data_IF_619305848493
#
_entry.id   IF_619305848493
#
_cell.length_a   1.000
_cell.length_b   1.000
_cell.length_c   1.000
_cell.angle_alpha   90.00
_cell.angle_beta   90.00
_cell.angle_gamma   90.00
#
_symmetry.space_group_name_H-M   'P 1'
#
loop_
_entity.id
_entity.type
_entity.pdbx_description
1 polymer ?
#
# COMPACT_ATOMS: atom_id res chain seq x y z
N UNK A 1 -50.94 -8.99 9.98
CA UNK A 1 -50.81 -8.44 8.82
C UNK A 1 -49.13 -7.59 8.95
N UNK A 2 -49.23 -6.60 9.76
CA UNK A 2 -47.52 -5.87 10.16
C UNK A 2 -46.95 -7.23 10.23
N UNK A 3 -46.94 -7.83 11.00
CA UNK A 3 -45.61 -9.01 11.57
C UNK A 3 -45.53 -9.74 10.28
N UNK A 4 -46.42 -9.97 9.22
CA UNK A 4 -46.16 -10.56 8.12
C UNK A 4 -45.18 -9.85 7.10
N UNK A 5 -45.21 -8.68 7.57
CA UNK A 5 -44.55 -7.61 6.47
C UNK A 5 -43.13 -7.28 6.42
N UNK A 6 -43.09 -7.51 7.87
CA UNK A 6 -42.04 -7.53 8.79
C UNK A 6 -40.98 -8.48 7.91
N UNK A 7 -41.53 -9.80 8.13
CA UNK A 7 -40.75 -11.27 7.76
C UNK A 7 -40.58 -11.25 6.29
N UNK A 8 -41.74 -10.59 5.44
CA UNK A 8 -41.21 -10.19 4.37
C UNK A 8 -39.99 -9.38 3.70
N UNK A 9 -40.19 -8.10 4.36
CA UNK A 9 -38.56 -7.45 4.07
C UNK A 9 -37.64 -7.75 4.83
N UNK A 10 -37.43 -8.44 5.87
CA UNK A 10 -36.52 -9.57 6.59
C UNK A 10 -36.02 -10.07 5.37
N UNK A 11 -36.83 -11.01 4.46
CA UNK A 11 -36.31 -11.99 3.87
C UNK A 11 -35.95 -11.60 2.49
N UNK A 12 -35.99 -10.57 1.90
CA UNK A 12 -35.75 -9.24 0.85
C UNK A 12 -34.13 -8.85 1.34
N UNK A 13 -34.20 -8.32 2.56
CA UNK A 13 -32.71 -7.98 2.99
C UNK A 13 -31.71 -9.04 2.86
N UNK A 14 -32.38 -10.56 3.38
CA UNK A 14 -31.35 -11.24 3.39
C UNK A 14 -30.93 -11.70 1.79
N UNK A 15 -31.61 -12.13 0.95
CA UNK A 15 -31.29 -12.36 -0.44
C UNK A 15 -30.57 -11.33 -0.89
N UNK A 16 -30.59 -9.66 -0.87
CA UNK A 16 -30.05 -8.65 -1.60
C UNK A 16 -28.51 -8.48 -0.83
N UNK A 17 -28.61 -9.18 0.28
CA UNK A 17 -26.68 -9.24 1.17
C UNK A 17 -26.43 -10.83 0.37
N UNK A 18 -27.65 -11.90 0.13
CA UNK A 18 -26.62 -12.52 -0.77
C UNK A 18 -26.18 -12.76 -2.14
N UNK A 19 -26.74 -12.07 -2.63
CA UNK A 19 -26.96 -11.88 -4.37
C UNK A 19 -25.55 -10.51 -4.57
N UNK A 20 -25.60 -9.54 -3.26
CA UNK A 20 -24.48 -8.95 -3.31
C UNK A 20 -23.18 -9.21 -2.84
N UNK A 21 -23.34 -10.44 -1.69
CA UNK A 21 -21.71 -10.82 -1.71
C UNK A 21 -21.52 -12.19 -2.53
N UNK A 22 -22.30 -12.77 -3.06
CA UNK A 22 -21.66 -13.29 -4.34
C UNK A 22 -21.06 -13.00 -5.90
N UNK A 23 -22.15 -11.98 -6.26
CA UNK A 23 -21.59 -10.70 -7.17
C UNK A 23 -20.10 -10.47 -6.82
N UNK A 24 -19.58 -9.82 -5.26
CA UNK A 24 -18.01 -9.35 -4.81
C UNK A 24 -17.73 -10.48 -4.52
N UNK A 25 -17.52 -11.61 -4.62
CA UNK A 25 -16.66 -13.00 -4.46
C UNK A 25 -16.62 -13.01 -6.35
N UNK A 26 -17.30 -12.89 -6.93
CA UNK A 26 -17.12 -13.16 -8.52
C UNK A 26 -15.75 -12.45 -8.90
N UNK A 27 -16.69 -11.12 -8.60
CA UNK A 27 -15.87 -9.59 -9.05
C UNK A 27 -14.57 -9.64 -8.35
N UNK A 28 -14.11 -10.26 -7.21
CA UNK A 28 -12.83 -10.33 -6.72
C UNK A 28 -12.18 -11.34 -7.37
N UNK A 29 -12.41 -12.65 -7.64
CA UNK A 29 -12.04 -13.91 -9.09
C UNK A 29 -11.73 -13.19 -10.08
N UNK A 30 -12.57 -12.42 -10.26
CA UNK A 30 -12.39 -11.92 -11.92
C UNK A 30 -11.18 -10.80 -11.52
N UNK A 31 -11.10 -10.09 -10.40
CA UNK A 31 -9.84 -8.67 -10.53
C UNK A 31 -8.36 -9.68 -10.30
N UNK A 32 -8.78 -11.01 -9.55
CA UNK A 32 -7.28 -11.80 -9.38
C UNK A 32 -7.09 -12.27 -10.85
N UNK A 33 -8.12 -12.79 -11.63
CA UNK A 33 -7.64 -13.02 -12.51
C UNK A 33 -6.62 -12.39 -14.01
N UNK A 34 -7.56 -11.02 -13.56
CA UNK A 34 -6.88 -10.02 -14.66
C UNK A 34 -5.46 -9.55 -14.04
N UNK A 35 -5.12 -9.20 -12.29
CA UNK A 35 -4.30 -8.83 -11.88
C UNK A 35 -2.79 -10.25 -12.41
N UNK A 36 -3.20 -11.65 -12.36
CA UNK A 36 -2.17 -12.19 -13.29
C UNK A 36 -1.64 -11.93 -14.39
N UNK A 37 -2.04 -11.29 -14.85
CA UNK A 37 -1.72 -11.21 -16.76
C UNK A 37 -0.88 -9.38 -16.51
N UNK A 38 -1.60 -8.27 -15.44
CA UNK A 38 -1.03 -7.24 -15.81
C UNK A 38 0.28 -7.43 -14.84
N UNK A 39 0.46 -7.84 -13.73
CA UNK A 39 1.72 -7.47 -12.49
C UNK A 39 2.75 -8.69 -13.69
N UNK A 40 2.95 -9.02 -14.00
CA UNK A 40 4.41 -9.53 -15.38
C UNK A 40 5.17 -8.01 -15.78
N UNK A 41 4.11 -7.09 -16.54
CA UNK A 41 4.30 -5.81 -16.77
C UNK A 41 4.68 -4.69 -15.77
N UNK A 42 4.47 -4.77 -14.38
CA UNK A 42 4.90 -4.04 -12.89
C UNK A 42 6.22 -4.83 -13.11
N UNK A 43 6.41 -5.82 -12.50
CA UNK A 43 7.55 -6.61 -12.40
C UNK A 43 8.96 -6.53 -13.25
N UNK A 44 8.47 -6.39 -14.45
CA UNK A 44 9.36 -6.02 -15.81
C UNK A 44 9.64 -4.17 -15.50
N UNK A 45 9.30 -3.43 -14.85
CA UNK A 45 9.14 -1.92 -14.91
C UNK A 45 8.61 -1.24 -15.48
N UNK A 46 7.71 -2.27 -16.52
CA UNK A 46 7.12 -1.42 -17.61
C UNK A 46 5.57 -0.72 -16.99
N UNK A 47 5.47 0.25 -16.29
CA UNK A 47 5.07 1.16 -15.33
C UNK A 47 3.36 1.32 -16.55
N UNK A 48 3.61 1.98 -17.76
CA UNK A 48 3.05 2.63 -18.18
C UNK A 48 1.66 1.97 -18.96
N UNK A 49 2.73 0.46 -19.11
CA UNK A 49 1.65 -0.79 -19.70
C UNK A 49 0.82 -1.28 -18.73
N UNK A 50 1.38 -1.59 -17.78
CA UNK A 50 0.70 -1.56 -16.25
C UNK A 50 -0.45 -1.15 -16.05
N UNK A 51 -0.26 0.08 -16.37
CA UNK A 51 -1.30 0.99 -16.00
C UNK A 51 -2.60 0.87 -16.84
N UNK A 52 -2.18 0.74 -18.03
CA UNK A 52 -2.73 0.94 -19.48
C UNK A 52 -3.45 -0.01 -20.00
N UNK A 53 -2.59 -1.46 -19.32
CA UNK A 53 -2.98 -2.91 -20.02
C UNK A 53 -2.15 -2.98 -21.74
N UNK A 54 -2.39 -4.01 -22.15
CA UNK A 54 -2.33 -4.62 -23.55
C UNK A 54 -3.44 -5.28 -24.58
N UNK A 55 -4.00 -4.01 -25.01
CA UNK A 55 -5.36 -4.26 -25.95
C UNK A 55 -5.12 -5.35 -26.80
N UNK A 56 -3.90 -5.90 -27.82
CA UNK A 56 -3.47 -6.28 -28.55
C UNK A 56 -3.41 -7.67 -27.84
N UNK A 57 -2.62 -8.12 -26.98
CA UNK A 57 -2.38 -8.96 -26.16
C UNK A 57 -4.04 -9.29 -25.10
N UNK A 58 -5.31 -8.62 -25.11
CA UNK A 58 -6.24 -9.02 -24.57
C UNK A 58 -5.46 -8.61 -22.75
N UNK A 59 -4.75 -7.55 -22.23
CA UNK A 59 -4.66 -7.39 -21.19
C UNK A 59 -4.90 -6.41 -20.68
N UNK A 60 -5.80 -6.30 -19.34
CA UNK A 60 -6.83 -5.21 -19.02
C UNK A 60 -5.76 -4.51 -17.82
N UNK A 61 -5.61 -2.95 -18.02
CA UNK A 61 -4.52 -2.26 -17.25
C UNK A 61 -5.16 -2.22 -15.93
N UNK A 62 -3.58 -1.73 -14.95
CA UNK A 62 -4.35 -1.54 -13.40
C UNK A 62 -5.76 -0.72 -13.20
N UNK A 63 -5.69 0.31 -14.21
CA UNK A 63 -6.21 1.46 -13.82
C UNK A 63 -7.96 0.89 -14.19
N UNK A 64 -8.07 0.06 -15.61
CA UNK A 64 -9.98 0.15 -15.46
C UNK A 64 -9.56 -1.87 -14.35
N UNK A 65 -8.70 -2.12 -13.42
CA UNK A 65 -9.17 -3.36 -12.57
C UNK A 65 -9.69 -2.23 -11.39
N UNK A 66 -8.75 -1.35 -10.88
CA UNK A 66 -9.50 -0.16 -9.77
C UNK A 66 -10.45 0.06 -9.73
N UNK A 67 -10.95 0.59 -11.30
CA UNK A 67 -12.39 1.34 -11.46
C UNK A 67 -13.68 0.47 -11.25
N UNK A 68 -13.20 -0.95 -12.10
CA UNK A 68 -14.49 -2.07 -12.03
C UNK A 68 -14.60 -3.31 -10.87
N UNK A 69 -13.46 -2.86 -10.14
CA UNK A 69 -13.38 -3.85 -8.88
C UNK A 69 -13.25 -3.59 -7.54
N UNK A 70 -13.66 -1.71 -7.63
CA UNK A 70 -13.27 -1.26 -6.37
C UNK A 70 -14.23 -1.85 -4.93
N UNK A 71 -13.56 -2.03 -3.58
CA UNK A 71 -13.76 -2.61 -2.76
C UNK A 71 -14.19 -3.89 -2.56
N UNK A 72 -13.42 -4.74 -3.67
CA UNK A 72 -12.63 -6.18 -3.26
C UNK A 72 -11.66 -6.27 -2.85
N UNK A 73 -11.22 -7.39 -2.47
CA UNK A 73 -9.44 -7.34 -1.95
C UNK A 73 -8.70 -7.25 -3.11
N UNK A 74 -9.03 -7.76 -4.41
CA UNK A 74 -7.78 -8.11 -5.20
C UNK A 74 -8.13 -6.74 -6.41
N UNK A 75 -9.64 -5.80 -5.76
CA UNK A 75 -9.20 -4.34 -6.51
C UNK A 75 -8.36 -3.55 -5.69
N UNK A 76 -8.62 -3.84 -4.20
CA UNK A 76 -7.81 -3.02 -3.28
C UNK A 76 -6.38 -3.38 -3.59
N UNK A 77 -5.90 -4.60 -3.88
CA UNK A 77 -4.23 -4.68 -4.16
C UNK A 77 -4.04 -4.32 -5.24
N UNK A 78 -5.14 -4.29 -6.43
CA UNK A 78 -4.62 -3.56 -7.80
C UNK A 78 -4.62 -1.84 -7.44
N UNK A 79 -5.02 -1.55 -6.40
CA UNK A 79 -4.98 0.26 -6.31
C UNK A 79 -3.73 0.35 -5.80
N UNK A 80 -2.91 -0.66 -4.48
CA UNK A 80 -1.73 -0.58 -4.43
C UNK A 80 -0.30 -0.66 -5.23
N UNK A 81 -0.99 -1.33 -6.91
CA UNK A 81 -0.15 -1.62 -7.69
C UNK A 81 -0.19 -0.56 -8.47
N UNK A 82 -1.48 0.01 -8.63
CA UNK A 82 -1.09 1.43 -9.47
C UNK A 82 -0.49 2.44 -9.08
N UNK A 83 -1.17 2.68 -7.68
CA UNK A 83 -0.32 3.81 -6.71
C UNK A 83 1.24 3.42 -6.58
N UNK A 84 1.83 2.16 -6.46
CA UNK A 84 3.23 2.06 -6.93
C UNK A 84 3.09 2.77 -8.14
N UNK A 85 2.81 2.18 -9.30
CA UNK A 85 3.22 2.91 -10.92
C UNK A 85 3.14 4.11 -11.12
N UNK A 86 2.16 5.12 -10.66
CA UNK A 86 2.03 6.37 -10.39
C UNK A 86 3.49 6.87 -10.01
N UNK A 87 3.79 6.52 -8.72
CA UNK A 87 4.63 7.10 -7.23
C UNK A 87 5.86 6.58 -8.82
N UNK A 88 6.15 5.69 -9.32
CA UNK A 88 7.47 5.63 -10.00
C UNK A 88 7.84 6.02 -11.42
N UNK A 89 6.39 6.71 -12.00
CA UNK A 89 5.94 7.17 -13.23
C UNK A 89 6.23 8.78 -13.03
N UNK A 90 6.03 9.34 -11.57
CA UNK A 90 6.33 10.77 -11.35
C UNK A 90 5.00 11.40 -11.41
N UNK A 91 4.13 10.64 -11.25
CA UNK A 91 2.52 11.16 -10.96
C UNK A 91 2.22 11.00 -9.34
N UNK A 92 2.54 11.85 -8.15
CA UNK A 92 2.32 11.77 -7.08
C UNK A 92 1.85 11.77 -6.53
N UNK A 93 0.68 13.28 -6.59
CA UNK A 93 -0.04 13.20 -6.28
C UNK A 93 -1.38 12.15 -6.55
N UNK A 94 -1.45 11.70 -7.59
CA UNK A 94 -2.50 10.58 -7.98
C UNK A 94 -1.92 9.10 -7.32
N UNK A 95 -1.10 8.84 -7.26
CA UNK A 95 -0.38 8.20 -5.90
C UNK A 95 -1.09 8.44 -4.66
N UNK A 96 -0.76 9.54 -4.15
CA UNK A 96 -1.06 9.81 -2.99
C UNK A 96 -2.74 9.52 -2.63
N UNK A 97 -3.60 9.62 -3.67
CA UNK A 97 -4.77 9.89 -3.34
C UNK A 97 -5.23 8.23 -3.80
N UNK A 98 -4.33 7.70 -4.09
CA UNK A 98 -4.65 5.92 -4.59
C UNK A 98 -4.19 4.92 -2.85
N UNK A 99 -3.22 5.74 -2.15
CA UNK A 99 -2.35 5.37 -1.11
C UNK A 99 -3.61 5.47 0.37
N UNK A 100 -4.34 7.37 0.07
CA UNK A 100 -5.20 6.99 1.11
C UNK A 100 -6.41 6.58 0.98
N UNK A 101 -7.02 6.30 -0.19
CA UNK A 101 -8.34 5.43 -0.21
C UNK A 101 -8.38 4.05 0.01
N UNK A 102 -7.12 3.55 0.28
CA UNK A 102 -7.01 2.27 0.30
C UNK A 102 -7.45 1.46 1.57
N UNK A 103 -8.76 0.80 1.60
CA UNK A 103 -9.68 0.26 2.21
C UNK A 103 -9.58 -1.13 2.49
N UNK A 104 -8.52 -1.44 1.99
CA UNK A 104 -8.33 -3.27 2.43
C UNK A 104 -7.77 -3.66 3.33
N UNK A 105 -8.26 -5.10 3.61
CA UNK A 105 -8.20 -5.46 5.11
C UNK A 105 -6.84 -5.99 5.06
N UNK A 106 -5.53 -6.35 4.27
CA UNK A 106 -4.51 -7.12 4.17
C UNK A 106 -3.28 -6.15 4.87
N UNK A 107 -2.84 -6.64 6.05
CA UNK A 107 -1.98 -5.81 6.56
C UNK A 107 -0.55 -5.33 5.97
N UNK A 108 -0.08 -6.45 4.87
CA UNK A 108 1.51 -6.04 4.12
C UNK A 108 0.89 -5.03 3.51
N UNK A 109 -0.47 -4.82 2.64
CA UNK A 109 -0.47 -4.08 1.48
C UNK A 109 -1.04 -2.86 2.28
N UNK A 110 -1.72 -2.76 4.05
CA UNK A 110 -2.07 -1.40 4.94
C UNK A 110 0.08 -0.39 4.98
N UNK A 111 0.51 -1.53 4.99
CA UNK A 111 1.63 -0.90 5.41
C UNK A 111 2.06 -0.45 4.18
N UNK A 112 2.31 -1.02 3.21
CA UNK A 112 2.93 -0.23 1.90
C UNK A 112 2.03 0.83 1.18
N UNK A 113 0.75 1.37 1.61
CA UNK A 113 -0.13 2.32 1.44
C UNK A 113 0.45 3.11 2.32
N UNK A 114 0.55 3.37 3.75
CA UNK A 114 1.55 3.93 5.05
C UNK A 114 2.76 4.57 4.22
N UNK A 115 3.65 3.47 3.68
CA UNK A 115 5.08 3.74 3.07
C UNK A 115 4.92 4.92 1.74
N UNK A 116 3.78 4.61 1.11
CA UNK A 116 3.67 5.05 -0.11
C UNK A 116 3.27 6.79 -0.03
N UNK A 117 2.41 6.98 1.11
CA UNK A 117 1.66 8.31 1.55
C UNK A 117 3.02 9.04 2.11
N UNK A 118 4.22 8.35 3.44
CA UNK A 118 5.83 8.94 3.54
C UNK A 118 6.55 9.23 2.50
N UNK A 119 6.63 8.09 1.15
CA UNK A 119 7.03 8.65 0.16
C UNK A 119 6.64 9.93 -0.66
N UNK A 120 5.48 10.09 -0.88
CA UNK A 120 4.55 11.51 -1.03
C UNK A 120 5.37 12.55 -0.32
N UNK A 121 5.49 12.52 1.32
CA UNK A 121 6.13 13.45 1.82
C UNK A 121 7.50 13.81 1.94
N UNK A 122 7.63 12.63 1.43
CA UNK A 122 9.14 13.02 1.58
C UNK A 122 9.45 13.59 0.21
N UNK A 123 9.25 13.74 -1.23
CA UNK A 123 8.85 14.27 -2.31
C UNK A 123 8.75 15.34 -2.18
N UNK A 124 7.39 16.18 -1.29
CA UNK A 124 7.03 16.93 -0.74
C UNK A 124 8.23 18.30 0.34
N UNK A 125 9.13 17.60 0.60
CA UNK A 125 10.32 17.79 1.98
C UNK A 125 10.09 18.14 2.95
N UNK A 126 8.23 17.73 3.39
CA UNK A 126 7.92 17.29 4.62
C UNK A 126 8.72 16.22 5.14
N UNK A 127 9.07 16.19 5.77
CA UNK A 127 10.17 15.44 6.14
C UNK A 127 9.49 14.49 7.85
N UNK A 128 9.25 15.68 8.24
CA UNK A 128 8.58 14.93 9.48
C UNK A 128 7.08 13.86 9.40
N UNK A 129 6.37 14.57 8.26
CA UNK A 129 5.49 13.77 8.12
C UNK A 129 5.85 11.93 7.26
N UNK A 130 6.79 12.52 6.68
CA UNK A 130 7.55 11.34 5.88
C UNK A 130 8.36 10.53 6.99
N UNK A 131 8.37 11.06 8.38
CA UNK A 131 8.47 9.85 9.17
C UNK A 131 7.77 9.09 9.99
N UNK A 132 6.91 10.05 9.72
CA UNK A 132 5.71 9.73 11.20
C UNK A 132 4.82 8.57 10.03
N UNK A 133 4.66 8.72 8.81
CA UNK A 133 3.83 7.71 8.01
C UNK A 133 4.77 6.47 7.81
N UNK A 134 6.41 6.75 8.05
CA UNK A 134 7.26 5.35 7.67
C UNK A 134 7.05 5.02 9.42
N UNK A 135 7.19 5.11 10.12
CA UNK A 135 7.00 4.66 11.32
C UNK A 135 5.51 3.74 11.68
N UNK A 136 4.49 4.53 11.19
CA UNK A 136 3.21 3.74 10.87
C UNK A 136 2.84 2.84 10.46
N UNK A 137 3.77 2.53 9.18
CA UNK A 137 3.89 1.97 8.51
C UNK A 137 4.85 -0.06 8.68
N UNK A 138 6.16 0.63 9.71
CA UNK A 138 6.45 -0.18 10.35
C UNK A 138 5.72 -0.73 11.69
N UNK A 139 4.52 -0.21 12.03
CA UNK A 139 4.17 -0.45 12.86
C UNK A 139 2.92 -1.43 12.29
N UNK A 140 2.43 -1.80 11.25
CA UNK A 140 1.31 -2.26 11.39
C UNK A 140 1.11 -3.52 11.68
N UNK A 141 2.25 -4.56 11.28
CA UNK A 141 2.92 -5.87 11.24
C UNK A 141 3.82 -6.10 12.01
N UNK A 142 4.02 -7.03 12.98
CA UNK A 142 5.94 -7.75 13.63
C UNK A 142 5.88 -8.62 12.00
N UNK A 143 4.85 -9.36 11.28
CA UNK A 143 6.18 -10.11 10.54
C UNK A 143 6.34 -9.31 8.93
N UNK A 144 5.76 -8.25 8.64
CA UNK A 144 6.30 -7.49 7.34
C UNK A 144 7.65 -7.65 7.38
N UNK A 145 8.32 -7.84 6.48
CA UNK A 145 9.35 -8.12 6.31
C UNK A 145 10.05 -6.79 6.25
N UNK A 146 9.37 -6.23 5.40
CA UNK A 146 10.01 -4.41 5.30
C UNK A 146 10.19 -3.40 6.16
N UNK A 147 9.76 -3.64 7.46
CA UNK A 147 9.72 -3.35 8.36
C UNK A 147 10.83 -2.59 9.29
N UNK A 148 12.23 -3.16 8.82
CA UNK A 148 13.56 -2.38 8.97
C UNK A 148 13.99 -1.72 7.88
N UNK A 149 13.14 -1.51 6.81
CA UNK A 149 13.32 -0.15 5.29
C UNK A 149 12.65 0.52 6.05
N UNK A 150 11.00 0.56 6.32
CA UNK A 150 10.60 1.19 6.79
C UNK A 150 11.48 2.13 7.90
N UNK A 151 11.59 1.62 8.96
CA UNK A 151 11.98 2.66 10.09
C UNK A 151 13.49 2.82 9.37
N UNK A 152 14.18 2.12 8.57
CA UNK A 152 15.82 3.31 8.01
C UNK A 152 14.94 4.41 7.07
N UNK A 153 14.06 4.11 6.21
CA UNK A 153 13.32 5.56 5.67
C UNK A 153 12.63 6.50 6.74
N UNK A 154 12.46 6.04 7.72
CA UNK A 154 11.95 6.93 8.72
C UNK A 154 12.91 7.75 9.46
N UNK A 155 14.47 7.21 9.79
CA UNK A 155 15.40 7.81 10.43
C UNK A 155 16.20 8.80 9.65
N UNK A 156 16.13 8.26 8.49
CA UNK A 156 16.53 9.47 7.31
C UNK A 156 15.68 10.61 7.18
N UNK A 157 14.46 10.43 7.16
CA UNK A 157 13.41 11.62 7.09
C UNK A 157 13.70 12.30 7.98
N UNK A 158 13.98 11.88 9.60
CA UNK A 158 14.22 12.84 10.82
C UNK A 158 15.44 13.25 10.63
N UNK A 159 16.89 12.90 9.98
CA UNK A 159 17.81 13.42 10.02
C UNK A 159 17.64 14.39 8.86
N UNK A 160 16.81 14.65 8.25
CA UNK A 160 16.67 15.70 7.24
C UNK A 160 15.79 16.87 7.72
N UNK A 161 14.90 16.45 8.49
CA UNK A 161 14.18 17.19 10.04
C UNK A 161 15.08 17.93 10.98
N UNK A 162 16.50 17.48 10.48
CA UNK A 162 17.23 17.71 11.67
C UNK A 162 16.65 17.26 12.76
N UNK A 163 16.10 16.38 13.19
CA UNK A 163 15.71 15.37 14.49
C UNK A 163 16.66 14.34 14.83
N UNK A 164 18.02 14.80 14.92
CA UNK A 164 19.03 13.60 14.99
C UNK A 164 19.05 12.72 16.15
N UNK A 165 18.74 13.20 17.44
CA UNK A 165 18.35 12.23 18.53
C UNK A 165 17.07 11.00 17.84
N UNK A 166 16.00 11.39 17.73
CA UNK A 166 14.82 10.84 17.47
C UNK A 166 15.51 9.96 16.29
N UNK A 167 15.92 10.44 15.30
CA UNK A 167 16.69 9.32 14.20
C UNK A 167 17.65 8.08 14.66
N UNK A 168 18.32 8.75 15.76
CA UNK A 168 19.60 7.42 15.96
C UNK A 168 18.82 6.93 17.14
N UNK A 169 18.03 6.83 18.05
CA UNK A 169 16.87 6.09 18.68
C UNK A 169 16.69 4.93 17.46
N UNK A 170 15.87 5.12 16.08
CA UNK A 170 15.45 4.62 15.18
C UNK A 170 16.42 3.59 14.59
N UNK A 171 17.48 4.34 14.33
CA UNK A 171 18.73 3.26 14.11
C UNK A 171 19.36 2.33 15.00
N UNK A 172 19.24 2.84 16.37
CA UNK A 172 20.01 1.70 17.56
C UNK A 172 18.58 0.77 17.29
N UNK A 173 17.05 1.22 17.19
CA UNK A 173 16.37 -0.17 17.15
C UNK A 173 16.26 -1.09 15.96
N UNK A 174 17.01 -0.53 14.91
CA UNK A 174 17.15 -1.59 13.75
C UNK A 174 18.16 -2.57 14.19
N UNK A 175 19.04 -1.94 14.95
CA UNK A 175 20.44 -2.99 15.13
C UNK A 175 19.98 -4.04 16.05
N UNK A 176 19.05 -3.40 17.17
CA UNK A 176 18.72 -4.29 18.31
C UNK A 176 17.17 -5.51 17.35
N UNK A 177 16.21 -5.27 16.94
CA UNK A 177 15.82 -5.75 16.44
C UNK A 177 15.44 -6.30 15.29
N UNK A 178 16.71 -6.05 14.19
CA UNK A 178 16.66 -6.48 13.04
C UNK A 178 17.77 -6.62 12.73
N UNK A 179 19.09 -8.25 13.31
CA UNK A 179 20.33 -8.02 13.16
C UNK A 179 20.71 -8.87 11.63
N UNK A 180 19.87 -9.23 11.29
CA UNK A 180 20.04 -9.69 9.81
C UNK A 180 19.50 -8.89 8.76
N UNK A 181 19.28 -7.61 8.93
CA UNK A 181 18.88 -6.44 8.04
C UNK A 181 20.09 -6.71 6.77
N UNK A 182 19.77 -6.72 5.51
CA UNK A 182 20.53 -6.88 4.70
C UNK A 182 21.65 -5.81 4.66
N UNK A 183 20.93 -4.40 4.74
CA UNK A 183 21.23 -2.81 4.57
C UNK A 183 21.91 -2.30 5.85
N UNK A 184 22.23 -3.18 6.90
CA UNK A 184 22.88 -3.18 8.16
C UNK A 184 24.00 -1.70 8.16
N UNK A 185 25.26 -2.01 7.41
CA UNK A 185 25.72 -0.47 6.86
C UNK A 185 25.48 0.00 6.89
N UNK A 186 24.12 0.33 5.98
CA UNK A 186 23.40 1.87 5.39
C UNK A 186 22.77 2.05 6.64
N UNK A 187 22.28 1.68 7.67
CA UNK A 187 21.88 2.20 9.14
C UNK A 187 22.92 2.41 10.33
N UNK A 188 24.61 2.01 10.08
CA UNK A 188 25.83 1.92 10.59
C UNK A 188 26.23 3.75 10.32
N UNK A 189 26.00 3.95 8.73
CA UNK A 189 26.14 5.26 8.52
C UNK A 189 25.51 6.58 9.22
N UNK A 190 23.61 5.99 8.82
CA UNK A 190 23.31 7.35 9.35
C UNK A 190 23.26 7.24 10.93
N UNK A 191 23.43 6.29 11.59
CA UNK A 191 23.83 6.19 12.67
C UNK A 191 24.70 7.17 13.24
N UNK A 192 26.01 6.97 12.53
CA UNK A 192 26.90 7.85 12.74
C UNK A 192 26.98 9.30 11.89
N UNK A 193 26.03 9.58 11.26
CA UNK A 193 26.00 10.71 11.00
C UNK A 193 25.11 11.71 11.74
N UNK A 194 23.84 10.67 12.94
CA UNK A 194 23.30 11.13 13.98
C UNK A 194 23.79 11.76 14.91
N UNK A 195 24.89 11.26 15.28
CA UNK A 195 25.93 11.20 16.47
C UNK A 195 26.93 12.33 16.57
N UNK A 196 26.89 13.10 15.31
CA UNK A 196 27.90 13.74 15.09
C UNK A 196 26.68 15.73 14.64
#
# INVERSE_FOLDING_TARGET
>A
MKIYIGAAVFALIIVAVVLYSNKKENDNLMAATLLTKVIPFYDAAQYEQAIAGDKAQNITGLKEIVDRYEGTEQGETAKIYLANCYLLTGKIDEAYELYDDYGGSNPLLKATSLAGKAAYYEVKEEYEDAAEFYRKAASVTKENPSNPEYLLKAGIALLNANQKEEAKKIFLKIQEEYKDYPQMQEVNRYLALAEN
#
